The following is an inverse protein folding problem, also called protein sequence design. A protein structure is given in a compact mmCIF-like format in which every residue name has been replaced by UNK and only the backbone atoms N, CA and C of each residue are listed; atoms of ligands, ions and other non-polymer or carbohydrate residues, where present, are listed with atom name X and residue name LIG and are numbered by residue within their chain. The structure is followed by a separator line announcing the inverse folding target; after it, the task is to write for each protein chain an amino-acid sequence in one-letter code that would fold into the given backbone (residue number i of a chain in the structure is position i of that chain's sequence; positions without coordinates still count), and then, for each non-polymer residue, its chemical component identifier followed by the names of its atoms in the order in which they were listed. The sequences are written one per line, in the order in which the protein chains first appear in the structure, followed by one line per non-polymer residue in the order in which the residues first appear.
data_IF_447927575317
#
_entry.id   IF_447927575317
#
_cell.length_a   1.000
_cell.length_b   1.000
_cell.length_c   1.000
_cell.angle_alpha   90.00
_cell.angle_beta   90.00
_cell.angle_gamma   90.00
#
_symmetry.space_group_name_H-M   'P 1'
#
loop_
_entity.id
_entity.type
_entity.pdbx_description
1 polymer ?
#
# COMPACT_ATOMS: atom_id res chain seq x y z
N UNK A 1 -10.24 2.77 14.51
CA UNK A 1 -9.45 2.83 16.00
C UNK A 1 -9.75 4.40 16.60
N UNK A 2 -11.12 4.96 16.88
CA UNK A 2 -10.59 6.22 17.05
C UNK A 2 -12.14 6.01 18.61
N UNK A 3 -11.69 5.34 19.62
CA UNK A 3 -11.82 5.35 20.91
C UNK A 3 -11.51 4.09 21.34
N UNK A 4 -10.61 4.44 22.89
CA UNK A 4 -9.77 3.35 23.60
C UNK A 4 -10.15 2.17 23.35
N UNK A 5 -9.45 1.25 22.86
CA UNK A 5 -9.53 -0.14 21.89
C UNK A 5 -9.13 -1.04 22.90
N UNK A 6 -10.46 -1.98 23.08
CA UNK A 6 -10.64 -3.11 23.63
C UNK A 6 -10.50 -4.62 22.50
N UNK A 7 -9.42 -4.95 23.02
CA UNK A 7 -9.43 -6.56 22.57
C UNK A 7 -10.66 -7.14 22.08
N UNK A 8 -10.55 -7.42 20.90
CA UNK A 8 -11.99 -8.20 20.32
C UNK A 8 -11.74 -9.40 20.72
N UNK A 9 -13.16 -10.38 21.44
CA UNK A 9 -12.87 -11.69 22.07
C UNK A 9 -12.86 -12.76 20.57
N UNK A 10 -12.23 -13.75 20.74
CA UNK A 10 -12.30 -14.79 20.19
C UNK A 10 -13.41 -15.31 19.05
N UNK A 11 -14.68 -15.45 19.95
CA UNK A 11 -16.18 -15.08 19.34
C UNK A 11 -16.59 -13.75 18.37
N UNK A 12 -16.12 -12.53 18.35
CA UNK A 12 -16.20 -11.04 18.16
C UNK A 12 -15.59 -11.72 16.93
N UNK A 13 -14.44 -12.34 16.75
CA UNK A 13 -13.83 -12.06 15.57
C UNK A 13 -14.06 -13.69 14.43
N UNK A 14 -14.45 -14.62 15.25
CA UNK A 14 -14.93 -15.42 14.48
C UNK A 14 -16.72 -14.84 13.89
N UNK A 15 -17.35 -13.96 14.44
CA UNK A 15 -18.43 -13.70 13.53
C UNK A 15 -17.77 -12.12 12.73
N UNK A 16 -17.03 -11.78 12.54
CA UNK A 16 -16.92 -10.78 11.71
C UNK A 16 -15.99 -11.35 10.84
N UNK A 17 -15.18 -12.39 10.93
CA UNK A 17 -14.60 -13.38 9.57
C UNK A 17 -16.16 -13.87 8.97
N UNK A 18 -17.05 -15.15 9.40
CA UNK A 18 -18.19 -15.27 9.19
C UNK A 18 -19.23 -14.35 8.02
N UNK A 19 -18.67 -12.95 8.18
CA UNK A 19 -19.45 -12.47 7.55
C UNK A 19 -18.65 -11.35 6.35
N UNK A 20 -17.22 -11.56 6.40
CA UNK A 20 -16.44 -10.48 5.38
C UNK A 20 -16.13 -11.70 4.02
N UNK A 21 -15.29 -10.88 3.03
CA UNK A 21 -14.56 -11.37 2.19
C UNK A 21 -15.33 -10.85 1.03
N UNK A 22 -15.08 -10.91 -0.31
CA UNK A 22 -15.33 -10.87 -1.54
C UNK A 22 -16.92 -11.85 -1.49
N UNK A 23 -16.95 -13.45 -1.54
CA UNK A 23 -18.15 -14.07 -1.38
C UNK A 23 -19.17 -13.29 -1.00
N UNK A 24 -19.73 -12.48 0.26
CA UNK A 24 -20.13 -11.54 0.77
C UNK A 24 -21.06 -10.35 0.09
N UNK A 25 -20.74 -10.16 -0.97
CA UNK A 25 -21.03 -8.85 -1.79
C UNK A 25 -20.75 -9.44 -3.53
N UNK A 26 -22.19 -9.53 -4.09
CA UNK A 26 -22.26 -9.73 -5.71
C UNK A 26 -22.26 -8.25 -6.00
N UNK A 27 -21.68 -8.60 -7.14
CA UNK A 27 -22.49 -6.87 -8.39
C UNK A 27 -22.85 -7.29 -9.39
N UNK A 28 -23.81 -6.65 -9.97
CA UNK A 28 -24.89 -6.53 -10.68
C UNK A 28 -24.77 -5.39 -11.54
N UNK A 29 -23.94 -5.36 -12.59
CA UNK A 29 -24.01 -3.72 -13.42
C UNK A 29 -23.22 -2.35 -12.28
N UNK A 30 -24.39 -2.01 -11.97
CA UNK A 30 -23.50 -0.60 -11.16
C UNK A 30 -24.31 -0.96 -9.78
N UNK A 31 -24.88 -1.51 -9.20
CA UNK A 31 -25.37 -2.36 -7.86
C UNK A 31 -24.82 -3.26 -7.29
N UNK A 32 -24.30 -3.36 -6.10
CA UNK A 32 -23.57 -3.76 -5.04
C UNK A 32 -24.94 -4.35 -4.36
N UNK A 33 -24.86 -5.79 -3.84
CA UNK A 33 -25.66 -6.11 -3.22
C UNK A 33 -24.70 -7.20 -2.09
N UNK A 34 -24.84 -6.93 -0.87
CA UNK A 34 -24.83 -7.28 0.22
C UNK A 34 -25.22 -8.66 0.56
N UNK A 35 -24.66 -10.07 0.48
CA UNK A 35 -25.16 -11.06 0.38
C UNK A 35 -25.26 -11.77 1.89
N UNK A 36 -24.48 -10.69 2.73
CA UNK A 36 -25.13 -10.93 4.34
C UNK A 36 -25.15 -9.68 5.11
N UNK A 37 -26.00 -9.38 5.75
CA UNK A 37 -26.36 -8.27 6.72
C UNK A 37 -25.47 -7.64 7.04
N UNK A 38 -24.65 -8.08 7.67
CA UNK A 38 -23.47 -7.66 8.37
C UNK A 38 -22.22 -7.28 7.85
N UNK A 39 -22.67 -7.83 6.50
CA UNK A 39 -21.16 -6.94 5.62
C UNK A 39 -20.69 -4.93 5.49
N UNK A 40 -19.72 -4.74 6.05
CA UNK A 40 -19.40 -3.52 5.59
C UNK A 40 -18.31 -3.33 4.67
N UNK A 41 -18.18 -2.46 4.01
CA UNK A 41 -17.34 -2.15 2.81
C UNK A 41 -16.63 -0.99 3.28
N UNK A 42 -15.32 -0.81 3.86
CA UNK A 42 -14.38 0.13 4.31
C UNK A 42 -13.25 0.63 3.07
N UNK A 43 -13.39 1.64 2.81
CA UNK A 43 -12.11 2.25 2.10
C UNK A 43 -10.82 2.71 2.44
N UNK A 44 -10.35 2.32 3.06
CA UNK A 44 -9.20 2.61 3.56
C UNK A 44 -7.68 1.70 2.51
N UNK A 45 -8.07 0.64 2.16
CA UNK A 45 -6.94 0.35 1.10
C UNK A 45 -7.28 0.34 -0.03
N UNK A 46 -7.99 1.52 -0.96
CA UNK A 46 -8.35 1.87 -2.00
C UNK A 46 -9.16 3.37 -2.30
N UNK A 47 -9.53 3.64 -1.07
CA UNK A 47 -10.08 5.20 -1.32
C UNK A 47 -9.52 6.09 -1.89
N UNK A 48 -7.90 6.07 -1.47
CA UNK A 48 -6.84 7.29 -1.56
C UNK A 48 -6.76 7.14 -3.57
N UNK A 49 -6.47 5.79 -3.63
CA UNK A 49 -6.22 5.42 -5.48
C UNK A 49 -7.78 5.97 -6.27
N UNK A 50 -8.63 5.67 -5.76
CA UNK A 50 -9.93 5.38 -6.34
C UNK A 50 -10.05 7.20 -6.33
N UNK A 51 -9.94 8.24 -5.51
CA UNK A 51 -10.10 9.79 -5.45
C UNK A 51 -8.69 10.18 -6.48
N UNK A 52 -7.74 9.78 -6.30
CA UNK A 52 -7.05 10.26 -7.15
C UNK A 52 -7.01 9.87 -8.98
N UNK A 53 -7.69 8.69 -9.14
CA UNK A 53 -8.08 8.09 -10.69
C UNK A 53 -8.99 9.19 -10.93
N UNK A 54 -10.48 9.47 -10.05
CA UNK A 54 -11.04 10.50 -10.17
C UNK A 54 -10.39 12.20 -10.20
N UNK A 55 -9.55 12.14 -9.46
CA UNK A 55 -8.86 13.85 -10.30
C UNK A 55 -8.66 13.81 -11.25
N UNK A 56 -7.84 12.57 -11.68
CA UNK A 56 -6.97 12.83 -13.19
C UNK A 56 -7.75 13.08 -14.18
N UNK A 57 -9.10 12.26 -14.24
CA UNK A 57 -10.23 12.14 -14.98
C UNK A 57 -10.39 13.54 -15.31
N UNK A 58 -10.82 14.28 -14.18
CA UNK A 58 -11.21 15.47 -13.99
C UNK A 58 -10.31 16.72 -14.54
N UNK A 59 -9.07 16.56 -14.30
CA UNK A 59 -7.84 17.34 -15.26
C UNK A 59 -7.58 17.65 -16.64
N UNK A 60 -8.05 15.54 -17.01
CA UNK A 60 -8.20 15.55 -18.03
C UNK A 60 -9.24 16.37 -19.17
N UNK A 61 -10.09 15.56 -18.37
CA UNK A 61 -11.72 16.48 -18.95
C UNK A 61 -11.48 17.92 -18.96
N UNK A 62 -10.53 19.01 -18.17
CA UNK A 62 -10.37 20.25 -18.22
C UNK A 62 -8.84 20.52 -19.37
N UNK A 63 -8.57 19.82 -20.09
CA UNK A 63 -7.39 20.09 -20.64
C UNK A 63 -6.11 19.98 -20.03
N UNK A 64 -5.79 19.89 -19.07
CA UNK A 64 -4.77 19.94 -18.09
C UNK A 64 -3.89 18.38 -18.61
N UNK A 65 -3.08 18.43 -19.28
CA UNK A 65 -2.43 17.26 -19.58
C UNK A 65 -1.52 16.78 -18.79
N UNK A 66 -0.57 17.94 -17.71
CA UNK A 66 0.48 17.46 -16.80
C UNK A 66 0.15 18.07 -15.27
N UNK A 67 0.41 17.01 -14.65
CA UNK A 67 0.06 16.56 -12.92
C UNK A 67 0.72 16.01 -11.99
N UNK A 68 0.87 16.35 -11.03
CA UNK A 68 1.40 15.91 -9.81
C UNK A 68 0.71 15.97 -8.43
N UNK A 69 -0.03 14.69 -7.94
CA UNK A 69 -1.24 15.06 -7.30
C UNK A 69 -0.85 14.01 -5.98
N UNK A 70 -0.46 14.55 -5.03
CA UNK A 70 -0.35 13.86 -3.81
C UNK A 70 -1.98 13.67 -3.17
N UNK A 71 -2.06 12.49 -2.51
CA UNK A 71 -2.82 12.41 -1.46
C UNK A 71 -2.53 11.53 -0.20
N UNK A 72 -2.04 12.02 0.65
CA UNK A 72 -1.53 11.55 1.83
C UNK A 72 -0.61 10.43 1.68
N UNK A 73 0.64 10.71 0.69
CA UNK A 73 1.73 9.97 0.55
C UNK A 73 1.38 9.34 -0.79
N UNK A 74 0.24 9.29 -1.10
CA UNK A 74 -0.49 8.38 -2.48
C UNK A 74 -0.04 9.10 -3.65
N UNK A 75 0.80 9.21 -4.73
CA UNK A 75 1.14 9.99 -5.75
C UNK A 75 0.84 9.80 -7.05
N UNK A 76 -0.73 10.59 -7.55
CA UNK A 76 -0.25 10.26 -9.24
C UNK A 76 0.85 11.07 -9.85
N UNK A 77 1.02 10.84 -11.80
CA UNK A 77 1.96 11.49 -11.83
C UNK A 77 1.89 11.53 -13.32
N UNK A 78 0.77 12.50 -14.22
CA UNK A 78 0.49 12.27 -15.79
C UNK A 78 1.02 13.62 -16.51
N UNK A 79 1.48 13.13 -17.91
CA UNK A 79 1.96 13.83 -18.89
C UNK A 79 2.87 14.76 -18.58
N UNK A 80 3.66 14.41 -17.55
CA UNK A 80 4.89 15.37 -16.66
C UNK A 80 6.22 15.24 -17.44
N UNK A 81 6.75 16.27 -18.31
CA UNK A 81 8.25 17.10 -18.85
C UNK A 81 9.27 16.39 -18.37
N UNK A 82 9.39 16.21 -16.20
CA UNK A 82 10.30 15.82 -15.80
C UNK A 82 9.86 14.64 -14.57
N UNK A 83 11.03 13.37 -14.65
CA UNK A 83 10.51 12.94 -13.52
C UNK A 83 10.34 13.28 -12.10
N UNK A 84 9.38 12.97 -11.49
CA UNK A 84 8.72 13.24 -9.95
C UNK A 84 9.66 12.40 -9.01
N UNK A 85 10.17 12.49 -8.40
CA UNK A 85 10.90 12.34 -7.38
C UNK A 85 10.37 11.98 -5.75
N UNK A 86 9.64 10.80 -5.48
CA UNK A 86 9.54 10.52 -4.08
C UNK A 86 10.25 9.98 -3.15
N UNK A 87 9.82 10.80 -1.90
CA UNK A 87 10.84 10.11 -0.71
C UNK A 87 10.00 9.14 0.26
N UNK A 88 10.95 8.07 0.08
CA UNK A 88 10.78 7.03 1.12
C UNK A 88 10.93 6.98 2.55
N UNK A 89 10.28 6.88 2.99
CA UNK A 89 10.87 7.33 4.55
C UNK A 89 11.31 6.04 5.65
N UNK A 90 12.28 6.14 6.56
CA UNK A 90 12.28 4.83 7.49
C UNK A 90 11.11 4.36 8.18
N UNK A 91 11.09 3.52 8.20
CA UNK A 91 10.04 2.38 8.82
C UNK A 91 9.66 2.93 10.20
N UNK A 92 10.67 3.18 11.13
CA UNK A 92 11.01 3.32 12.35
C UNK A 92 11.09 4.69 12.68
N UNK A 93 10.90 5.58 11.66
CA UNK A 93 11.09 6.80 11.90
C UNK A 93 10.62 7.50 10.58
N UNK A 94 9.33 7.80 10.51
CA UNK A 94 8.76 9.16 9.65
C UNK A 94 9.06 10.19 8.64
N UNK A 95 9.81 10.84 9.78
CA UNK A 95 10.51 12.09 9.21
C UNK A 95 12.23 12.19 8.80
N UNK A 96 12.49 11.05 8.39
CA UNK A 96 13.51 10.27 7.79
C UNK A 96 13.50 9.86 6.26
N UNK A 97 13.62 10.60 5.51
CA UNK A 97 13.77 10.03 4.35
C UNK A 97 15.15 9.19 4.16
N UNK A 98 15.18 7.94 3.40
CA UNK A 98 16.08 6.81 3.63
C UNK A 98 16.93 6.56 2.22
N UNK A 99 15.68 6.67 1.13
CA UNK A 99 15.66 6.72 -0.50
C UNK A 99 14.56 7.47 -1.22
N UNK A 100 14.79 7.55 -2.27
CA UNK A 100 13.70 8.20 -3.05
C UNK A 100 13.40 7.28 -4.51
N UNK A 101 12.12 7.16 -4.95
CA UNK A 101 12.17 6.96 -5.93
C UNK A 101 11.87 7.86 -6.83
N UNK A 102 11.74 7.56 -8.46
CA UNK A 102 11.95 8.47 -9.39
C UNK A 102 10.77 7.85 -10.63
N UNK A 103 9.81 8.41 -10.64
CA UNK A 103 8.49 7.80 -12.02
C UNK A 103 8.17 9.33 -12.84
N UNK A 104 8.07 9.02 -14.15
CA UNK A 104 7.40 10.12 -15.01
C UNK A 104 5.83 9.97 -15.38
N UNK A 105 5.38 8.63 -14.94
CA UNK A 105 3.84 8.94 -15.06
C UNK A 105 3.71 7.66 -14.24
N UNK A 106 2.14 8.19 -14.06
CA UNK A 106 1.35 6.23 -13.49
C UNK A 106 1.26 7.14 -12.04
N UNK A 107 1.23 5.56 -11.40
CA UNK A 107 0.94 6.17 -9.55
C UNK A 107 1.56 5.35 -8.58
N UNK A 108 2.25 5.68 -7.60
CA UNK A 108 2.77 4.79 -5.90
C UNK A 108 2.00 5.25 -5.08
N UNK A 109 1.83 3.97 -4.56
CA UNK A 109 1.39 4.04 -3.27
C UNK A 109 2.31 3.20 -1.98
N UNK A 110 2.30 4.08 -0.96
CA UNK A 110 2.99 2.73 -0.15
C UNK A 110 1.68 2.81 0.95
N UNK A 111 2.55 1.12 1.59
CA UNK A 111 1.73 0.80 2.54
C UNK A 111 2.60 0.11 3.52
N UNK A 112 2.43 0.37 4.78
CA UNK A 112 3.56 0.33 6.57
C UNK A 112 2.41 0.27 7.35
N UNK A 113 3.12 -0.34 8.58
CA UNK A 113 2.01 -0.85 10.26
C UNK A 113 2.38 0.67 10.84
N UNK A 114 3.67 1.63 10.55
CA UNK A 114 4.62 2.76 10.98
C UNK A 114 3.43 3.44 11.91
N UNK A 115 2.07 3.98 10.74
CA UNK A 115 1.64 5.10 10.79
C UNK A 115 0.46 5.12 12.38
N UNK A 116 -0.24 3.87 12.90
CA UNK A 116 -1.11 3.53 13.38
C UNK A 116 -1.30 2.13 14.12
N UNK A 117 -0.03 1.68 15.36
CA UNK A 117 -0.53 0.93 16.07
C UNK A 117 -0.90 1.35 17.18
N UNK A 118 -2.02 0.48 17.87
CA UNK A 118 -2.30 0.75 19.05
C UNK A 118 -2.11 -0.30 19.77
N UNK A 119 -1.17 -0.15 21.20
CA UNK A 119 -0.87 -1.31 21.97
C UNK A 119 -1.44 -1.80 23.07
N UNK A 120 -1.89 -2.52 22.86
CA UNK A 120 -2.79 -3.47 24.01
C UNK A 120 -2.11 -4.36 24.63
N UNK A 121 -2.07 -4.23 25.90
CA UNK A 121 -1.32 -5.38 26.92
C UNK A 121 0.06 -5.95 26.27
N UNK A 122 1.08 -4.68 25.38
CA UNK A 122 1.99 -5.29 24.98
C UNK A 122 2.11 -5.96 23.68
N UNK A 123 1.24 -6.27 22.91
CA UNK A 123 0.48 -6.07 21.30
C UNK A 123 0.54 -5.24 21.10
N UNK A 124 1.27 -4.70 19.82
CA UNK A 124 1.04 -3.69 18.54
C UNK A 124 0.20 -4.08 17.62
N UNK A 125 -0.58 -3.39 17.87
CA UNK A 125 -2.11 -3.91 16.33
C UNK A 125 -2.39 -2.61 15.43
N UNK A 126 -1.39 -3.04 14.52
CA UNK A 126 -2.10 -2.66 12.41
C UNK A 126 -3.30 -2.29 13.03
N UNK A 127 -3.51 -1.08 11.62
CA UNK A 127 -4.50 -1.03 11.17
C UNK A 127 -4.90 -1.82 9.59
N UNK A 128 -3.61 -2.32 9.60
CA UNK A 128 -3.94 -3.42 8.20
C UNK A 128 -4.25 -5.04 8.83
N UNK A 129 -5.14 -5.59 8.45
CA UNK A 129 -5.21 -6.80 8.56
C UNK A 129 -5.22 -8.06 7.82
N UNK A 130 -4.74 -9.21 8.45
CA UNK A 130 -4.52 -10.49 7.34
C UNK A 130 -6.47 -10.76 7.40
N UNK A 131 -6.71 -11.16 6.29
CA UNK A 131 -8.40 -11.10 6.36
C UNK A 131 -8.48 -12.92 6.29
N UNK A 132 -7.47 -13.69 6.32
CA UNK A 132 -7.03 -15.10 6.60
C UNK A 132 -7.20 -15.34 8.24
N UNK A 133 -6.36 -14.85 8.71
CA UNK A 133 -6.17 -14.99 10.23
C UNK A 133 -7.29 -14.28 11.11
N UNK A 134 -7.30 -13.05 10.43
CA UNK A 134 -8.19 -11.75 11.31
C UNK A 134 -7.67 -10.66 12.32
N UNK A 135 -6.25 -11.08 12.36
CA UNK A 135 -5.14 -10.56 12.85
C UNK A 135 -4.21 -9.60 11.91
N UNK A 136 -3.95 -8.29 12.58
CA UNK A 136 -2.50 -7.66 12.03
C UNK A 136 -1.83 -8.63 11.05
N UNK A 137 -1.51 -7.86 10.46
CA UNK A 137 -0.53 -8.30 8.86
C UNK A 137 1.25 -8.12 10.14
N UNK A 138 1.48 -9.32 10.07
CA UNK A 138 3.33 -8.96 10.78
C UNK A 138 3.99 -7.58 9.98
N UNK A 139 4.64 -6.88 11.05
CA UNK A 139 5.26 -5.99 10.80
C UNK A 139 6.59 -5.62 10.02
N UNK A 140 6.70 -6.07 9.38
CA UNK A 140 8.43 -5.91 8.22
C UNK A 140 8.98 -4.35 8.05
N UNK A 141 8.04 -3.75 7.72
CA UNK A 141 8.87 -2.31 7.40
C UNK A 141 7.46 -1.60 6.46
N UNK A 142 7.53 -1.14 5.37
CA UNK A 142 7.23 -0.50 4.29
C UNK A 142 7.22 -1.55 3.11
N UNK A 143 5.67 -1.39 2.12
CA UNK A 143 5.89 -2.04 0.80
C UNK A 143 5.50 -0.67 -0.18
N UNK A 144 5.89 -0.56 -1.09
CA UNK A 144 5.60 0.43 -2.47
C UNK A 144 5.53 -0.21 -3.71
N UNK A 145 4.23 0.45 -3.71
CA UNK A 145 3.49 -0.22 -5.24
C UNK A 145 3.63 0.84 -6.34
N UNK A 146 4.26 1.10 -7.50
CA UNK A 146 4.09 1.44 -8.83
C UNK A 146 3.04 1.01 -9.84
N UNK A 147 2.39 1.45 -9.97
CA UNK A 147 1.27 0.87 -11.38
C UNK A 147 0.96 2.14 -12.32
N UNK A 148 0.11 1.94 -13.44
CA UNK A 148 -0.16 2.27 -14.38
C UNK A 148 -1.31 3.38 -14.28
N UNK A 149 -2.20 3.20 -12.78
CA UNK A 149 -3.11 3.82 -12.10
C UNK A 149 -3.45 3.53 -10.54
N UNK A 150 -3.95 4.90 -10.29
CA UNK A 150 -3.33 5.23 -8.60
C UNK A 150 -4.79 3.90 -7.85
N UNK A 151 -5.85 3.86 -8.09
CA UNK A 151 -6.54 2.70 -7.53
C UNK A 151 -5.73 1.49 -7.57
N UNK A 152 -5.53 0.87 -8.51
CA UNK A 152 -4.59 -0.53 -8.93
C UNK A 152 -3.10 0.10 -7.76
N UNK A 153 -2.76 0.96 -7.73
CA UNK A 153 -1.61 0.98 -6.75
C UNK A 153 -1.95 0.55 -5.26
N UNK A 154 -2.78 1.31 -4.85
CA UNK A 154 -3.37 1.77 -3.55
C UNK A 154 -4.23 -0.03 -3.12
N UNK A 155 -4.75 -0.41 -3.92
CA UNK A 155 -5.08 -1.99 -3.62
C UNK A 155 -3.87 -3.01 -3.21
N UNK A 156 -3.41 -2.89 -4.52
CA UNK A 156 -1.79 -3.91 -4.50
C UNK A 156 -0.66 -3.82 -3.25
N UNK A 157 -0.42 -2.16 -3.23
CA UNK A 157 0.25 -2.21 -1.75
C UNK A 157 -0.14 -2.22 -0.63
N UNK A 158 -1.54 -2.53 -0.33
CA UNK A 158 -2.20 -2.90 0.86
C UNK A 158 -2.27 -4.80 0.57
N UNK A 159 -2.75 -5.40 -0.59
CA UNK A 159 -2.84 -6.99 -0.76
C UNK A 159 -1.22 -7.69 -0.46
N UNK A 160 -0.46 -7.05 -0.93
CA UNK A 160 0.85 -7.24 -1.07
C UNK A 160 1.71 -7.35 0.26
N UNK A 161 1.53 -6.11 0.98
CA UNK A 161 1.65 -5.91 2.06
C UNK A 161 1.26 -6.67 3.38
N UNK A 162 0.30 -7.57 3.25
CA UNK A 162 -0.35 -8.62 3.55
C UNK A 162 0.23 -10.23 3.31
N UNK A 163 0.52 -10.07 1.80
CA UNK A 163 0.97 -11.30 1.84
C UNK A 163 2.50 -11.44 2.12
N UNK A 164 3.04 -10.34 2.33
CA UNK A 164 4.74 -10.26 3.16
C UNK A 164 5.77 -10.05 1.69
N UNK A 165 7.27 -9.83 2.51
CA UNK A 165 7.96 -9.39 1.67
C UNK A 165 8.45 -10.57 0.30
N UNK A 166 8.72 -11.76 0.85
CA UNK A 166 8.72 -12.62 -0.68
C UNK A 166 7.96 -13.20 -1.28
N UNK A 167 6.41 -13.06 -0.46
CA UNK A 167 5.18 -13.49 -2.08
C UNK A 167 5.28 -12.43 -2.83
N UNK A 168 5.22 -11.37 -2.08
CA UNK A 168 4.93 -9.48 -3.12
C UNK A 168 5.74 -9.33 -4.38
N UNK A 169 7.07 -10.02 -3.73
CA UNK A 169 8.02 -9.77 -4.76
C UNK A 169 8.04 -10.60 -5.76
N UNK A 170 7.52 -12.22 -5.72
CA UNK A 170 7.55 -13.08 -6.23
C UNK A 170 6.09 -13.05 -7.14
N UNK A 171 5.44 -12.16 -6.38
CA UNK A 171 3.83 -11.93 -7.32
C UNK A 171 4.22 -11.06 -8.06
N UNK A 172 5.09 -9.71 -7.80
CA UNK A 172 4.85 -8.40 -9.03
C UNK A 172 6.08 -9.34 -9.90
N UNK A 173 6.89 -10.06 -9.90
CA UNK A 173 7.47 -10.79 -10.78
C UNK A 173 6.65 -11.90 -12.31
N UNK A 174 5.50 -11.89 -11.79
CA UNK A 174 4.39 -12.59 -12.82
C UNK A 174 3.71 -11.22 -13.11
N UNK A 175 3.26 -10.22 -13.06
CA UNK A 175 2.94 -9.36 -13.44
C UNK A 175 3.35 -8.02 -14.04
N UNK A 176 3.68 -8.16 -15.09
CA UNK A 176 4.26 -7.17 -16.18
C UNK A 176 3.84 -5.38 -15.93
N UNK A 177 4.12 -4.67 -15.48
CA UNK A 177 4.15 -2.96 -15.38
C UNK A 177 3.60 -2.33 -14.37
N UNK A 178 3.45 -4.09 -12.81
CA UNK A 178 3.88 -3.74 -11.93
C UNK A 178 5.10 -3.42 -11.00
N UNK A 179 5.50 -2.70 -10.23
CA UNK A 179 6.78 -2.63 -9.63
C UNK A 179 6.15 -2.31 -8.09
N UNK A 180 7.44 -3.17 -7.64
CA UNK A 180 7.51 -3.71 -5.55
C UNK A 180 8.71 -2.77 -5.38
N UNK A 181 8.68 -1.87 -4.35
CA UNK A 181 10.07 -2.07 -3.32
C UNK A 181 9.27 -2.22 -2.21
N UNK A 182 9.97 -3.61 -1.52
CA UNK A 182 10.04 -3.64 0.32
C UNK A 182 10.98 -2.95 0.48
N UNK A 183 10.66 -2.39 1.85
CA UNK A 183 11.72 -2.07 2.87
C UNK A 183 11.42 -2.28 4.47
N UNK A 184 12.65 -3.26 4.44
CA UNK A 184 12.52 -4.19 5.87
C UNK A 184 13.26 -3.66 6.92
N UNK A 185 13.16 -3.38 8.24
CA UNK A 185 14.27 -2.96 9.35
C UNK A 185 14.52 -4.21 10.23
N UNK A 186 15.82 -4.31 10.23
CA UNK A 186 16.37 -5.29 10.76
C UNK A 186 17.15 -4.30 11.96
N UNK A 187 17.62 -4.82 12.68
CA UNK A 187 18.16 -4.67 14.17
C UNK A 187 19.00 -3.29 13.55
N UNK A 188 19.89 -3.20 13.10
CA UNK A 188 20.95 -2.25 12.36
C UNK A 188 20.82 -1.46 11.44
N UNK A 189 19.95 -2.33 9.98
CA UNK A 189 20.33 -2.37 8.48
C UNK A 189 18.64 -2.03 8.40
N UNK A 190 18.75 -0.89 7.31
CA UNK A 190 17.58 -1.46 6.40
C UNK A 190 17.30 -1.90 4.70
N UNK A 191 17.11 -2.87 4.93
CA UNK A 191 16.97 -3.97 3.44
C UNK A 191 16.11 -3.53 2.39
N UNK A 192 16.55 -2.97 1.54
CA UNK A 192 15.42 -2.85 0.63
C UNK A 192 15.52 -3.55 -1.05
N UNK A 193 14.59 -4.41 -1.20
CA UNK A 193 14.22 -5.40 -1.96
C UNK A 193 13.56 -5.14 -3.06
N UNK A 194 13.72 -4.86 -4.24
CA UNK A 194 12.91 -3.88 -5.48
C UNK A 194 13.00 -5.16 -6.84
N UNK A 195 11.77 -4.60 -7.47
CA UNK A 195 11.48 -5.32 -9.01
C UNK A 195 12.28 -4.98 -9.58
N UNK A 196 12.82 -5.32 -10.85
CA UNK A 196 14.40 -4.87 -12.12
C UNK A 196 13.14 -3.40 -12.70
N UNK A 197 12.04 -2.93 -12.63
CA UNK A 197 11.69 -1.52 -13.44
C UNK A 197 12.33 -0.83 -12.53
N UNK A 198 12.10 -0.70 -11.27
CA UNK A 198 12.78 0.28 -10.15
C UNK A 198 13.97 0.50 -10.71
N UNK A 199 14.87 0.00 -11.12
CA UNK A 199 16.52 0.13 -11.60
C UNK A 199 16.65 1.13 -12.30
N UNK A 200 17.62 2.17 -12.12
CA UNK A 200 17.72 3.69 -12.08
C UNK A 200 16.77 4.75 -12.36
N UNK A 201 15.54 4.45 -11.17
CA UNK A 201 14.76 5.07 -10.08
C UNK A 201 14.94 5.02 -8.94
N UNK A 202 16.00 4.32 -8.11
CA UNK A 202 16.29 4.33 -6.92
C UNK A 202 17.30 4.83 -6.49
N UNK A 203 17.18 6.35 -5.51
CA UNK A 203 18.16 7.03 -5.12
C UNK A 203 18.53 7.05 -3.29
N UNK A 204 19.69 5.78 -3.33
CA UNK A 204 19.68 5.67 -1.68
C UNK A 204 20.28 6.72 -1.05
N UNK A 205 19.42 7.50 0.11
CA UNK A 205 19.89 8.45 0.80
C UNK A 205 20.41 8.39 1.71
N UNK A 206 20.33 6.82 2.43
CA UNK A 206 20.80 6.97 4.34
C UNK A 206 21.80 5.58 3.86
N UNK A 207 23.04 5.29 4.46
CA UNK A 207 24.03 4.53 4.60
C UNK A 207 23.59 3.16 5.13
N UNK A 208 22.16 3.24 6.29
CA UNK A 208 21.59 2.10 6.00
C UNK A 208 21.29 1.29 5.24
N UNK A 209 21.10 1.33 4.38
CA UNK A 209 19.66 0.90 3.04
C UNK A 209 20.93 -0.05 1.86
N UNK A 210 20.96 -1.06 2.32
CA UNK A 210 21.06 -2.18 1.76
C UNK A 210 20.29 -2.36 0.51
N UNK A 211 20.50 -1.72 -0.87
CA UNK A 211 19.50 -1.81 -2.18
C UNK A 211 19.33 -3.78 -2.64
N UNK A 212 18.97 -4.25 -3.06
CA UNK A 212 19.08 -5.41 -3.94
C UNK A 212 17.88 -5.47 -5.32
N UNK A 213 18.25 -5.88 -6.48
CA UNK A 213 16.95 -5.94 -7.21
C UNK A 213 16.97 -7.31 -7.08
N UNK A 214 15.87 -7.74 -7.49
CA UNK A 214 15.35 -9.03 -7.72
C UNK A 214 15.46 -9.17 -9.39
N UNK A 215 16.44 -10.21 -9.74
CA UNK A 215 16.53 -10.75 -11.29
C UNK A 215 15.69 -11.94 -11.20
N UNK A 216 14.45 -11.19 -11.98
CA UNK A 216 13.41 -12.44 -12.90
C UNK A 216 12.06 -11.39 -13.97
#
# INVERSE_FOLDING_TARGET
LRQGGRRPTSSMLAQAKACSGLAALSLNGRTAVRQHPDLKIEEGGFGKGAGLDAAIRILGASNILSATIDLGGQVAVIGNMRPFSLAIADPANRHQSVLRVSIDQGAIATSGNSERGLVIEGTSYSHILDPRSGQPAPDFGTLTVWAPDALTADCLSTGLYVLGPDQALDWAAQHPGIEVLVLETTSSSLQAHATAGWKDRIKVEDPRVELVFEEK
#
